data_IF_587295722795
#
_entry.id   IF_587295722795
#
_cell.length_a   1.000
_cell.length_b   1.000
_cell.length_c   1.000
_cell.angle_alpha   90.00
_cell.angle_beta   90.00
_cell.angle_gamma   90.00
#
_symmetry.space_group_name_H-M   'P 1'
#
loop_
_entity.id
_entity.type
_entity.pdbx_description
1 polymer ?
#
# COMPACT_ATOMS: atom_id res chain seq x y z
N UNK A 1 6.17 18.15 9.47
CA UNK A 1 5.35 17.11 9.39
C UNK A 1 5.57 15.98 8.08
N UNK A 2 5.68 14.66 8.33
CA UNK A 2 6.53 13.72 7.27
C UNK A 2 4.94 13.43 6.51
N UNK A 3 5.61 13.58 4.96
CA UNK A 3 3.99 13.15 3.51
C UNK A 3 4.49 11.52 4.43
N UNK A 4 3.63 10.67 3.40
CA UNK A 4 3.74 9.50 2.49
C UNK A 4 4.78 9.64 1.42
N UNK A 5 4.74 10.64 0.74
CA UNK A 5 5.68 10.26 -0.70
C UNK A 5 6.74 11.18 0.20
N UNK A 6 7.26 11.86 1.54
CA UNK A 6 8.44 11.86 2.00
C UNK A 6 9.27 10.33 2.36
N UNK A 7 8.74 9.36 2.56
CA UNK A 7 8.47 7.88 2.89
C UNK A 7 9.27 7.37 1.56
N UNK A 8 8.31 8.32 0.43
CA UNK A 8 9.03 7.06 -0.73
C UNK A 8 10.42 7.26 -0.81
N UNK A 9 10.62 8.64 -0.63
CA UNK A 9 11.74 9.17 -0.95
C UNK A 9 13.04 9.37 -0.11
N UNK A 10 12.52 9.18 1.15
CA UNK A 10 13.20 8.66 1.72
C UNK A 10 13.96 7.55 1.39
N UNK A 11 15.45 7.02 1.54
CA UNK A 11 16.32 5.91 1.61
C UNK A 11 16.16 5.31 3.26
N UNK A 12 15.86 4.08 3.20
CA UNK A 12 15.87 2.79 4.58
C UNK A 12 16.43 4.03 5.35
N UNK A 13 15.64 4.82 6.53
CA UNK A 13 16.15 5.05 7.20
C UNK A 13 16.07 3.98 8.67
N UNK A 14 16.60 3.61 9.29
CA UNK A 14 16.38 2.55 10.64
C UNK A 14 16.07 3.33 11.75
N UNK A 15 14.88 4.35 11.43
CA UNK A 15 14.14 4.49 12.93
C UNK A 15 13.89 2.79 13.76
N UNK A 16 13.82 3.18 15.06
CA UNK A 16 13.53 1.97 15.62
C UNK A 16 12.38 1.88 15.24
N UNK A 17 11.71 1.54 14.36
CA UNK A 17 9.97 1.04 14.58
C UNK A 17 9.74 -0.73 14.81
N UNK A 18 8.75 -0.72 15.51
CA UNK A 18 8.40 -1.60 16.03
C UNK A 18 8.22 -2.70 14.40
N UNK A 19 8.10 -4.14 14.77
CA UNK A 19 8.23 -4.79 13.47
C UNK A 19 6.33 -5.04 12.67
N UNK A 20 6.41 -5.11 11.39
CA UNK A 20 4.83 -5.41 11.13
C UNK A 20 4.45 -6.57 11.52
N UNK A 21 3.34 -6.87 12.41
CA UNK A 21 2.94 -8.01 12.56
C UNK A 21 1.42 -8.36 12.03
N UNK A 22 0.43 -8.63 10.67
CA UNK A 22 1.48 -9.96 10.04
C UNK A 22 2.64 -9.09 9.63
N UNK A 23 3.80 -9.98 8.82
CA UNK A 23 4.26 -9.00 8.16
C UNK A 23 4.02 -9.50 6.17
N UNK A 24 3.60 -8.44 5.36
CA UNK A 24 3.07 -8.52 4.29
C UNK A 24 4.36 -9.23 3.52
N UNK A 25 5.46 -8.86 3.80
CA UNK A 25 6.49 -9.08 3.06
C UNK A 25 7.36 -10.68 2.96
N UNK A 26 6.40 -11.61 3.81
CA UNK A 26 6.47 -13.06 4.54
C UNK A 26 5.43 -13.57 4.60
N UNK A 27 4.60 -13.05 5.05
CA UNK A 27 2.88 -13.93 5.11
C UNK A 27 1.94 -13.75 3.78
N UNK A 28 1.54 -14.87 3.10
CA UNK A 28 0.24 -14.93 2.39
C UNK A 28 -0.89 -14.29 3.40
N UNK A 29 -1.54 -13.61 2.59
CA UNK A 29 -2.63 -12.69 2.59
C UNK A 29 -2.80 -11.71 3.72
N UNK A 30 -1.40 -11.21 4.56
CA UNK A 30 -1.41 -10.33 5.58
C UNK A 30 -2.43 -9.21 4.86
N UNK A 31 -2.49 -8.87 3.85
CA UNK A 31 -3.39 -7.76 3.33
C UNK A 31 -4.63 -7.53 3.30
N UNK A 32 -5.23 -9.38 3.62
CA UNK A 32 -6.52 -9.28 3.30
C UNK A 32 -7.48 -8.40 3.86
N UNK A 33 -8.35 -7.69 2.76
CA UNK A 33 -9.68 -6.81 3.10
C UNK A 33 -9.05 -5.37 3.21
N UNK A 34 -7.36 -5.03 2.70
CA UNK A 34 -7.30 -3.89 3.03
C UNK A 34 -7.81 -3.43 1.53
N UNK A 35 -7.33 -2.03 1.57
CA UNK A 35 -8.05 -1.10 -0.34
C UNK A 35 -6.55 -0.82 -0.86
N UNK A 36 -6.42 -0.86 -2.19
CA UNK A 36 -5.32 -0.47 -2.86
C UNK A 36 -5.97 0.83 -3.31
N UNK A 37 -5.55 2.04 -2.86
CA UNK A 37 -5.67 3.09 -3.01
C UNK A 37 -4.81 3.87 -4.42
N UNK A 38 -3.40 3.64 -4.10
CA UNK A 38 -2.69 4.19 -5.54
C UNK A 38 -1.61 3.94 -5.75
N UNK A 39 -1.16 3.72 -7.00
CA UNK A 39 0.32 3.25 -7.27
C UNK A 39 0.87 4.68 -8.01
N UNK A 40 2.43 4.16 -7.05
CA UNK A 40 3.31 5.08 -8.41
C UNK A 40 4.58 4.10 -8.60
N UNK A 41 4.66 4.24 -10.20
CA UNK A 41 6.14 4.50 -10.42
C UNK A 41 6.93 5.23 -10.95
N UNK A 42 8.44 5.39 -10.40
CA UNK A 42 9.17 5.65 -10.83
C UNK A 42 10.40 5.37 -11.45
N UNK A 43 10.63 5.56 -12.96
CA UNK A 43 11.71 4.63 -13.53
C UNK A 43 12.55 5.45 -13.42
N UNK A 44 13.07 6.65 -13.08
CA UNK A 44 14.74 7.47 -12.96
C UNK A 44 14.81 7.24 -11.58
N UNK A 45 13.84 6.43 -10.80
CA UNK A 45 15.17 6.31 -9.62
C UNK A 45 14.20 4.31 -8.84
N UNK A 46 14.23 3.59 -10.38
CA UNK A 46 13.63 1.77 -10.22
C UNK A 46 12.57 2.16 -8.90
N UNK A 47 11.41 2.32 -8.92
CA UNK A 47 11.15 2.13 -7.13
C UNK A 47 9.36 2.29 -8.10
N UNK A 48 8.46 1.34 -7.06
CA UNK A 48 6.79 1.24 -7.40
C UNK A 48 6.78 1.54 -5.82
N UNK A 49 5.47 2.16 -5.22
CA UNK A 49 4.83 2.37 -4.62
C UNK A 49 3.11 1.99 -4.46
N UNK A 50 3.10 1.39 -3.24
CA UNK A 50 1.64 1.19 -3.03
C UNK A 50 1.26 1.74 -1.71
N UNK A 51 0.33 2.37 -2.29
CA UNK A 51 -0.49 2.62 -0.99
C UNK A 51 -1.87 2.26 -0.58
N UNK A 52 -2.25 1.90 0.32
CA UNK A 52 -3.65 1.05 0.94
C UNK A 52 -4.00 1.57 2.26
N UNK A 53 -5.38 1.71 2.44
CA UNK A 53 -6.03 1.67 3.28
C UNK A 53 -6.31 0.51 4.13
N UNK A 54 -6.24 0.89 5.48
CA UNK A 54 -6.33 -0.17 6.36
C UNK A 54 -7.68 -0.22 7.32
N UNK A 55 -8.40 0.63 7.23
CA UNK A 55 -8.82 0.56 7.73
C UNK A 55 -10.71 -0.96 8.16
N UNK A 56 -10.57 -1.55 6.39
CA UNK A 56 -11.10 -2.62 6.50
C UNK A 56 -10.26 -3.81 6.70
N UNK A 57 -8.93 -4.04 6.97
CA UNK A 57 -7.92 -4.54 6.65
C UNK A 57 -8.72 -5.75 7.84
N UNK A 58 -8.23 -7.03 8.25
CA UNK A 58 -8.70 -7.89 8.99
C UNK A 58 -7.65 -8.08 9.49
N UNK A 59 -6.35 -7.69 9.34
CA UNK A 59 -5.12 -8.47 10.35
C UNK A 59 -4.66 -7.40 11.23
N UNK A 60 -4.36 -6.11 10.79
CA UNK A 60 -3.93 -4.46 11.11
C UNK A 60 -5.44 -3.84 11.81
N UNK A 61 -4.68 -3.92 13.27
CA UNK A 61 -5.98 -3.11 14.19
C UNK A 61 -5.41 -2.11 14.42
N UNK A 62 -4.12 -1.69 14.68
CA UNK A 62 -2.92 -0.30 14.45
C UNK A 62 -2.88 0.29 12.50
N UNK A 63 -2.96 1.84 12.62
CA UNK A 63 -2.73 2.67 11.92
C UNK A 63 -3.94 2.57 11.12
N UNK A 64 -4.12 3.38 9.46
CA UNK A 64 -5.43 3.50 9.02
C UNK A 64 -5.00 3.83 7.62
N UNK A 65 -3.40 3.23 6.71
CA UNK A 65 -3.10 3.27 5.63
C UNK A 65 -1.36 2.51 6.29
N UNK A 66 -1.51 1.81 5.01
CA UNK A 66 -0.30 0.96 4.84
C UNK A 66 0.92 1.69 3.29
N UNK A 67 2.10 1.65 3.14
CA UNK A 67 2.95 2.18 2.28
C UNK A 67 3.74 1.10 2.06
N UNK A 68 3.60 0.03 0.90
CA UNK A 68 4.71 -0.77 0.36
C UNK A 68 5.52 -0.12 -0.99
N UNK A 69 7.04 -0.14 -0.37
CA UNK A 69 7.86 0.74 -1.58
C UNK A 69 8.96 -0.69 -1.90
N UNK A 70 8.53 -0.68 -3.07
CA UNK A 70 9.64 -1.36 -3.77
C UNK A 70 10.83 -1.05 -4.54
N UNK A 71 12.00 -1.07 -4.37
CA UNK A 71 13.17 -0.04 -5.08
C UNK A 71 14.18 -1.19 -5.69
N UNK A 72 14.79 -0.79 -6.79
CA UNK A 72 15.56 -1.46 -8.09
C UNK A 72 14.02 -2.68 -8.33
N UNK A 73 13.80 -1.50 -8.90
CA UNK A 73 12.46 -2.26 -9.85
C UNK A 73 12.55 -2.88 -10.75
N UNK A 74 12.36 -4.01 -11.36
CA UNK A 74 12.17 -4.76 -12.61
C UNK A 74 10.92 -4.83 -13.52
N UNK A 75 9.98 -5.14 -12.62
CA UNK A 75 9.09 -5.15 -13.46
C UNK A 75 7.55 -4.30 -12.69
N UNK A 76 6.59 -3.77 -13.29
CA UNK A 76 5.34 -3.95 -12.55
C UNK A 76 4.58 -4.12 -13.34
N UNK A 77 3.32 -4.79 -12.98
CA UNK A 77 2.44 -5.29 -14.40
C UNK A 77 0.98 -4.71 -13.27
N UNK A 78 -0.12 -4.36 -13.89
CA UNK A 78 -1.03 -4.03 -13.80
C UNK A 78 -2.22 -4.65 -14.28
N UNK A 79 -3.44 -5.24 -14.22
CA UNK A 79 -4.61 -5.38 -14.87
C UNK A 79 -5.92 -5.95 -14.26
N UNK A 80 -6.79 -4.50 -14.72
CA UNK A 80 -8.10 -4.61 -14.67
C UNK A 80 -8.91 -4.69 -15.97
N UNK A 81 -10.62 -5.20 -15.93
CA UNK A 81 -11.58 -4.59 -16.65
C UNK A 81 -12.00 -3.33 -16.50
N UNK A 82 -12.07 -2.77 -17.78
CA UNK A 82 -12.67 -0.77 -17.90
C UNK A 82 -13.62 -0.96 -16.84
N UNK A 83 -13.19 -0.20 -15.68
CA UNK A 83 -13.73 0.26 -14.60
C UNK A 83 -14.77 1.06 -15.14
N UNK A 84 -16.11 0.98 -14.76
CA UNK A 84 -17.56 1.83 -14.76
C UNK A 84 -17.74 2.65 -13.89
N UNK A 85 -16.99 4.02 -13.42
CA UNK A 85 -17.03 4.80 -12.40
C UNK A 85 -16.08 5.80 -12.14
N UNK A 86 -16.24 6.65 -11.80
CA UNK A 86 -14.79 7.58 -11.07
C UNK A 86 -14.29 6.93 -9.87
N UNK A 87 -14.93 6.09 -9.17
CA UNK A 87 -14.61 5.24 -7.92
C UNK A 87 -14.32 3.87 -7.78
N UNK A 88 -13.56 3.28 -7.79
CA UNK A 88 -13.58 1.77 -7.04
C UNK A 88 -13.06 1.23 -6.11
N UNK A 89 -13.47 0.55 -5.02
CA UNK A 89 -12.45 -0.21 -3.93
C UNK A 89 -12.03 -1.19 -4.32
N UNK A 90 -10.80 -1.36 -4.46
CA UNK A 90 -10.11 -2.38 -4.67
C UNK A 90 -9.59 -3.30 -3.96
N UNK A 91 -9.84 -3.90 -3.25
CA UNK A 91 -10.21 -4.83 -1.90
C UNK A 91 -9.30 -6.16 -2.17
N UNK A 92 -8.39 -6.12 -1.86
CA UNK A 92 -7.10 -7.19 -1.90
C UNK A 92 -7.60 -7.89 -0.81
N UNK A 93 -8.09 -9.47 -2.06
CA UNK A 93 -8.82 -10.74 -1.87
C UNK A 93 -7.23 -11.81 -1.41
N UNK A 94 -6.55 -11.77 -2.50
CA UNK A 94 -5.06 -11.88 -1.78
C UNK A 94 -3.95 -11.53 -2.15
N UNK A 95 -2.84 -11.69 -1.31
CA UNK A 95 -1.93 -10.97 -1.75
C UNK A 95 -0.42 -11.81 -1.50
N UNK A 96 -0.02 -12.80 -1.88
CA UNK A 96 1.41 -13.57 -1.72
C UNK A 96 2.79 -12.84 -2.18
N UNK A 97 3.21 -12.55 -1.23
CA UNK A 97 4.76 -12.50 -1.31
C UNK A 97 5.76 -13.32 -1.55
N UNK A 98 6.94 -13.72 -2.49
CA UNK A 98 8.00 -14.36 -2.79
C UNK A 98 9.34 -13.65 -2.61
N UNK A 99 10.22 -14.58 -1.73
CA UNK A 99 11.31 -14.25 -1.87
C UNK A 99 11.94 -14.92 -2.48
N UNK A 100 12.94 -14.39 -4.18
CA UNK A 100 13.28 -14.48 -4.97
C UNK A 100 15.09 -14.40 -4.64
N UNK A 101 15.54 -15.57 -4.95
CA UNK A 101 17.05 -15.51 -4.47
C UNK A 101 17.98 -14.29 -4.32
N UNK A 102 17.57 -13.17 -5.77
CA UNK A 102 18.32 -12.04 -5.46
C UNK A 102 17.27 -10.89 -5.64
N UNK A 103 15.84 -10.86 -5.50
CA UNK A 103 14.99 -9.79 -5.51
C UNK A 103 13.18 -10.48 -4.66
N UNK A 104 13.11 -9.64 -4.20
CA UNK A 104 11.27 -9.52 -3.72
C UNK A 104 10.09 -9.57 -5.16
N UNK A 105 9.04 -10.15 -4.82
CA UNK A 105 8.10 -10.29 -5.66
C UNK A 105 6.96 -10.14 -4.85
N UNK A 106 5.89 -9.00 -5.06
CA UNK A 106 4.42 -9.34 -4.42
C UNK A 106 3.67 -9.39 -5.53
N UNK A 107 2.16 -10.38 -5.37
CA UNK A 107 1.47 -10.50 -6.33
C UNK A 107 0.09 -10.14 -5.57
N UNK A 108 -0.79 -9.88 -6.28
CA UNK A 108 -1.90 -9.24 -5.36
C UNK A 108 -3.35 -9.78 -6.67
N UNK A 109 -4.39 -9.85 -6.04
CA UNK A 109 -5.19 -10.05 -6.26
C UNK A 109 -6.35 -9.23 -6.20
N UNK A 110 -7.23 -8.33 -6.41
CA UNK A 110 -8.59 -7.39 -5.99
C UNK A 110 -9.95 -8.07 -5.91
N UNK A 111 -11.01 -7.51 -5.66
CA UNK A 111 -12.58 -7.80 -5.84
C UNK A 111 -12.78 -5.91 -6.25
N UNK A 112 -13.03 -5.68 -7.15
CA UNK A 112 -13.67 -6.28 -8.18
C UNK A 112 -12.22 -6.69 -8.99
N UNK A 113 -12.61 -7.63 -9.98
CA UNK A 113 -11.33 -8.34 -10.95
C UNK A 113 -10.51 -7.36 -11.19
N UNK A 114 -8.91 -7.78 -10.22
CA UNK A 114 -7.55 -7.34 -10.72
C UNK A 114 -6.96 -7.75 -10.46
N UNK A 115 -5.39 -7.20 -11.14
CA UNK A 115 -4.16 -7.87 -10.81
C UNK A 115 -2.99 -7.06 -10.68
N UNK A 116 -2.12 -7.03 -9.83
CA UNK A 116 -1.09 -6.87 -9.96
C UNK A 116 0.36 -7.11 -9.26
N UNK A 117 1.36 -7.42 -10.01
CA UNK A 117 2.38 -7.85 -9.95
C UNK A 117 3.57 -6.30 -10.32
N UNK A 118 4.17 -6.97 -8.54
CA UNK A 118 5.72 -6.11 -8.65
C UNK A 118 6.63 -6.62 -8.02
N UNK A 119 8.07 -6.17 -8.76
CA UNK A 119 9.47 -7.73 -8.47
C UNK A 119 10.43 -6.23 -8.62
N UNK A 120 11.12 -6.57 -7.41
CA UNK A 120 12.46 -5.77 -7.20
C UNK A 120 13.42 -6.48 -6.31
N UNK A 121 14.28 -5.49 -6.18
CA UNK A 121 15.50 -6.49 -5.24
C UNK A 121 15.43 -6.26 -3.59
N UNK A 122 14.51 -4.97 -2.94
CA UNK A 122 14.12 -4.54 -1.78
C UNK A 122 12.82 -3.90 -1.55
N UNK A 123 11.65 -4.81 -0.89
CA UNK A 123 10.65 -4.05 -0.55
C UNK A 123 10.58 -3.94 1.08
N UNK A 124 10.46 -2.07 1.21
CA UNK A 124 9.84 -2.04 2.64
C UNK A 124 8.29 -1.64 2.62
N UNK A 125 7.84 -2.27 4.06
CA UNK A 125 6.01 -2.42 3.88
C UNK A 125 6.35 -1.31 5.53
N UNK A 126 5.07 -0.42 5.25
CA UNK A 126 5.23 0.65 6.44
C UNK A 126 3.45 0.73 6.85
N UNK A 127 2.95 0.36 8.11
CA UNK A 127 1.89 0.64 8.42
C UNK A 127 1.83 1.44 9.12
N UNK A 128 0.94 2.90 8.89
CA UNK A 128 0.89 3.81 8.65
C UNK A 128 -0.38 4.95 9.46
N UNK A 129 -0.01 5.96 10.56
CA UNK A 129 -0.73 6.74 11.30
C UNK A 129 -1.29 7.70 10.14
N UNK A 130 -1.95 8.25 9.53
CA UNK A 130 -2.48 9.38 8.57
C UNK A 130 -3.36 10.46 9.82
N UNK A 131 -2.98 11.57 9.62
CA UNK A 131 -3.54 12.29 10.47
C UNK A 131 -4.95 12.73 10.01
N UNK A 132 -6.12 12.95 10.43
CA UNK A 132 -7.16 13.69 9.74
C UNK A 132 -8.31 12.45 9.49
N UNK A 133 -7.91 11.40 9.52
CA UNK A 133 -8.76 9.55 9.09
C UNK A 133 -9.76 9.50 10.11
N UNK A 134 -11.10 9.40 9.48
CA UNK A 134 -11.87 8.78 10.71
C UNK A 134 -11.63 7.45 10.64
N UNK A 135 -12.48 6.65 11.62
CA UNK A 135 -12.16 5.21 11.92
C UNK A 135 -12.53 4.31 10.63
N UNK A 136 -13.84 5.01 9.85
CA UNK A 136 -14.69 4.07 8.85
C UNK A 136 -13.99 4.76 7.37
N UNK A 137 -14.24 4.26 6.59
CA UNK A 137 -13.60 4.58 5.25
C UNK A 137 -14.90 5.65 4.90
N UNK A 138 -14.71 6.35 3.62
CA UNK A 138 -15.96 7.22 3.11
C UNK A 138 -16.74 6.09 2.27
N UNK A 139 -18.08 6.45 2.35
CA UNK A 139 -18.74 5.21 1.39
C UNK A 139 -18.45 6.41 -0.21
N UNK A 140 -18.35 5.38 -0.78
CA UNK A 140 -17.79 5.71 -2.44
C UNK A 140 -19.17 6.15 -3.49
N UNK A 141 -20.29 5.97 -3.08
CA UNK A 141 -21.19 5.78 -3.53
C UNK A 141 -22.16 7.60 -3.15
N UNK A 142 -21.36 8.80 -2.50
CA UNK A 142 -21.19 9.38 -2.18
C UNK A 142 -21.14 10.38 -3.92
N UNK A 143 -22.08 11.66 -3.94
CA UNK A 143 -21.84 12.40 -4.87
C UNK A 143 -20.22 13.36 -4.93
N UNK A 144 -20.41 13.29 -3.57
CA UNK A 144 -18.72 14.42 -3.66
C UNK A 144 -17.85 13.53 -3.34
N UNK A 145 -17.18 13.53 -4.36
CA UNK A 145 -15.96 12.86 -5.30
C UNK A 145 -15.15 13.74 -4.27
N UNK A 146 -14.70 14.93 -4.18
CA UNK A 146 -13.88 15.60 -3.60
C UNK A 146 -13.85 15.28 -1.82
N UNK A 147 -14.87 15.30 -1.33
CA UNK A 147 -15.04 14.97 -0.08
C UNK A 147 -14.52 12.77 0.30
N UNK A 148 -15.08 12.56 -0.60
CA UNK A 148 -14.72 11.08 -0.49
C UNK A 148 -13.18 10.89 -0.38
N UNK A 149 -12.42 11.59 -1.52
CA UNK A 149 -10.92 11.72 -1.84
C UNK A 149 -10.28 12.55 -0.17
N UNK A 150 -11.00 13.55 -0.13
CA UNK A 150 -10.19 13.69 1.01
C UNK A 150 -10.46 13.04 2.29
N UNK A 151 -10.71 12.35 2.81
CA UNK A 151 -11.74 11.03 3.80
C UNK A 151 -10.68 9.74 3.30
N UNK A 152 -9.71 9.72 2.20
CA UNK A 152 -8.59 8.75 2.02
C UNK A 152 -7.08 9.36 2.13
N UNK A 153 -6.31 8.31 2.81
CA UNK A 153 -4.95 8.22 2.41
C UNK A 153 -4.91 8.97 1.40
N UNK A 154 -3.26 10.12 1.31
CA UNK A 154 -3.14 10.19 -0.16
C UNK A 154 -1.52 11.03 -0.24
N UNK A 155 -0.86 10.66 -1.18
CA UNK A 155 0.28 10.94 -1.24
C UNK A 155 0.99 12.21 -0.38
N UNK A 156 0.14 13.21 -0.23
CA UNK A 156 0.27 14.62 0.23
C UNK A 156 -0.11 14.51 2.11
N UNK A 157 -0.82 13.00 2.32
CA UNK A 157 -1.35 13.11 3.70
C UNK A 157 -0.01 13.09 4.53
N UNK A 158 -0.36 14.01 5.61
CA UNK A 158 0.91 13.84 7.00
C UNK A 158 0.57 12.53 7.18
N UNK A 159 1.34 11.76 8.13
CA UNK A 159 1.59 10.44 8.31
C UNK A 159 3.03 10.13 9.73
N UNK A 160 2.40 9.43 10.17
CA UNK A 160 3.36 8.84 11.38
C UNK A 160 3.82 7.29 11.02
N UNK A 161 5.45 6.98 10.37
CA UNK A 161 5.09 5.09 10.57
C UNK A 161 5.22 4.88 11.89
N UNK A 162 4.20 3.52 12.52
CA UNK A 162 4.16 2.68 13.50
C UNK A 162 4.68 1.73 13.30
N UNK A 163 4.79 0.42 12.18
CA UNK A 163 5.32 -0.08 12.34
C UNK A 163 6.14 -0.58 10.83
N UNK A 164 7.36 -1.52 10.83
CA UNK A 164 7.90 -1.56 9.09
C UNK A 164 8.43 -2.93 9.30
N UNK A 165 8.73 -3.40 8.15
CA UNK A 165 9.21 -4.38 7.89
C UNK A 165 10.31 -4.14 6.01
N UNK A 166 11.08 -5.45 6.07
CA UNK A 166 11.65 -5.38 4.98
C UNK A 166 12.05 -6.84 4.56
N UNK A 167 12.09 -6.57 3.20
CA UNK A 167 12.77 -8.10 2.41
C UNK A 167 14.31 -8.63 2.91
N UNK A 168 15.01 -8.13 3.20
CA UNK A 168 16.20 -8.33 3.49
C UNK A 168 16.09 -9.34 4.60
#
# INVERSE_FOLDING_TARGET
MTSVNDLVRAWPRSAALESAEPDPLREVDALQESQLLDSRVCQLTSTAALLFELRTSLQFEVGNAALLVVRGLHSFGWSSPAVRGPLTALTVVSSVPDRLRNSFRARFAFFPDAQLEVVGDLAEFHVLAVEGMGDVPPDYSDADLEHVQEALPSWSSACSPLQASRSH
#
